data_IF_425016484354
#
_entry.id   IF_425016484354
#
_cell.length_a   1.000
_cell.length_b   1.000
_cell.length_c   1.000
_cell.angle_alpha   90.00
_cell.angle_beta   90.00
_cell.angle_gamma   90.00
#
_symmetry.space_group_name_H-M   'P 1'
#
loop_
_entity.id
_entity.type
_entity.pdbx_description
1 polymer ?
#
# COMPACT_ATOMS: atom_id res chain seq x y z
N UNK A 1 10.29 -16.25 22.01
CA UNK A 1 10.90 -16.13 20.31
C UNK A 1 9.62 -15.51 19.70
N UNK A 2 9.68 -15.11 18.92
CA UNK A 2 8.41 -13.97 17.90
C UNK A 2 8.73 -14.97 16.88
N UNK A 3 7.62 -15.61 16.57
CA UNK A 3 6.99 -16.52 15.20
C UNK A 3 7.66 -15.59 14.20
N UNK A 4 8.28 -16.45 13.34
CA UNK A 4 8.78 -15.49 11.76
C UNK A 4 7.33 -14.81 11.35
N UNK A 5 7.92 -13.66 10.88
CA UNK A 5 6.68 -13.06 10.72
C UNK A 5 6.48 -13.41 9.09
N UNK A 6 5.08 -14.48 8.77
CA UNK A 6 5.64 -14.51 7.11
C UNK A 6 4.45 -13.48 6.67
N UNK A 7 5.12 -13.32 5.30
CA UNK A 7 4.20 -12.26 4.50
C UNK A 7 3.13 -12.65 3.93
N UNK A 8 2.22 -11.71 3.90
CA UNK A 8 0.90 -12.16 3.45
C UNK A 8 0.59 -12.31 1.90
N UNK A 9 -0.29 -13.18 2.03
CA UNK A 9 -0.32 -13.84 0.28
C UNK A 9 1.02 -14.41 0.07
N UNK A 10 1.95 -14.61 0.87
CA UNK A 10 3.44 -15.03 0.58
C UNK A 10 3.58 -16.17 -0.51
N UNK A 11 2.68 -17.64 -1.10
CA UNK A 11 2.69 -18.43 -1.63
C UNK A 11 1.73 -17.90 -2.68
N UNK A 12 0.88 -17.43 -2.86
CA UNK A 12 -0.32 -16.92 -4.30
C UNK A 12 1.22 -15.93 -4.83
N UNK A 13 1.90 -14.85 -4.16
CA UNK A 13 2.65 -14.24 -4.33
C UNK A 13 3.85 -15.17 -5.25
N UNK A 14 4.64 -15.59 -4.58
CA UNK A 14 5.74 -16.77 -4.93
C UNK A 14 5.43 -16.95 -6.43
N UNK A 15 4.09 -18.20 -6.19
CA UNK A 15 3.39 -18.68 -7.31
C UNK A 15 3.31 -17.74 -8.64
N UNK A 16 3.16 -16.45 -8.35
CA UNK A 16 2.55 -15.90 -9.69
C UNK A 16 3.76 -15.09 -10.18
N UNK A 17 4.67 -14.69 -9.32
CA UNK A 17 5.92 -13.71 -9.54
C UNK A 17 7.00 -14.50 -9.80
N UNK A 18 6.88 -16.06 -9.52
CA UNK A 18 8.16 -16.87 -9.88
C UNK A 18 7.98 -17.43 -10.82
N UNK A 19 6.54 -17.86 -11.67
CA UNK A 19 6.42 -18.11 -12.82
C UNK A 19 6.61 -16.74 -14.14
N UNK A 20 7.29 -15.91 -13.62
CA UNK A 20 7.72 -15.14 -15.15
C UNK A 20 9.10 -15.62 -15.40
N UNK A 21 9.33 -15.70 -16.83
CA UNK A 21 10.47 -16.48 -17.50
C UNK A 21 10.75 -15.36 -18.64
N UNK A 22 12.28 -15.05 -18.72
CA UNK A 22 13.16 -15.32 -17.91
C UNK A 22 12.26 -14.04 -16.30
N UNK A 23 12.76 -14.54 -14.92
CA UNK A 23 13.19 -13.63 -14.24
C UNK A 23 13.85 -13.41 -13.43
N UNK A 24 14.97 -12.59 -13.81
CA UNK A 24 16.22 -12.11 -13.02
C UNK A 24 16.08 -10.33 -12.89
N UNK A 25 14.98 -10.15 -12.75
CA UNK A 25 14.87 -8.11 -11.90
C UNK A 25 14.04 -8.42 -11.46
N UNK A 26 13.46 -8.42 -10.06
CA UNK A 26 12.86 -8.10 -9.33
C UNK A 26 12.66 -6.47 -8.56
N UNK A 27 11.77 -5.81 -8.61
CA UNK A 27 11.56 -4.33 -8.00
C UNK A 27 10.48 -4.53 -7.17
N UNK A 28 11.07 -4.36 -5.98
CA UNK A 28 9.63 -4.59 -4.69
C UNK A 28 9.84 -3.40 -4.08
N UNK A 29 8.66 -2.51 -4.42
CA UNK A 29 8.42 -1.12 -4.31
C UNK A 29 8.07 -0.53 -2.70
N UNK A 30 7.65 -2.15 -2.24
CA UNK A 30 6.92 -2.05 -0.65
C UNK A 30 8.20 -2.68 0.09
N UNK A 31 9.28 -2.86 0.04
CA UNK A 31 10.43 -3.97 0.97
C UNK A 31 9.59 -4.12 2.02
N UNK A 32 9.72 -3.31 2.45
CA UNK A 32 9.18 -3.51 4.05
C UNK A 32 10.12 -4.28 4.61
N UNK A 33 10.16 -5.84 5.64
CA UNK A 33 10.95 -6.32 6.32
C UNK A 33 11.53 -7.44 5.31
N UNK A 34 11.47 -7.43 3.63
CA UNK A 34 11.92 -8.14 2.74
C UNK A 34 11.66 -9.56 2.78
N UNK A 35 10.30 -9.43 3.43
CA UNK A 35 9.81 -10.89 3.22
C UNK A 35 9.35 -11.43 1.99
N UNK A 36 8.84 -11.39 1.02
CA UNK A 36 8.35 -11.95 -0.45
C UNK A 36 9.57 -11.48 -1.18
N UNK A 37 10.56 -11.13 -1.19
CA UNK A 37 11.55 -10.52 -1.46
C UNK A 37 12.80 -11.80 -1.36
N UNK A 38 13.07 -11.98 0.05
CA UNK A 38 13.64 -13.38 0.41
C UNK A 38 12.78 -14.81 -0.28
N UNK A 39 11.81 -14.58 0.07
CA UNK A 39 11.71 -16.26 -0.75
C UNK A 39 11.58 -16.12 -1.96
N UNK A 40 11.33 -15.01 -3.08
CA UNK A 40 11.85 -15.41 -4.44
C UNK A 40 12.96 -15.48 -4.33
N UNK A 41 14.08 -14.61 -4.03
CA UNK A 41 15.37 -14.80 -3.85
C UNK A 41 16.06 -16.45 -3.67
N UNK A 42 14.87 -16.90 -2.67
CA UNK A 42 15.79 -18.31 -2.72
C UNK A 42 15.43 -19.41 -3.11
N UNK A 43 14.48 -18.97 -3.80
CA UNK A 43 13.47 -19.57 -5.12
C UNK A 43 14.54 -19.46 -6.41
N UNK A 44 14.88 -18.45 -7.20
CA UNK A 44 15.78 -17.87 -7.70
C UNK A 44 17.06 -17.85 -8.01
N UNK A 45 17.67 -18.38 -8.31
CA UNK A 45 19.42 -17.97 -8.04
C UNK A 45 20.22 -16.77 -8.61
N UNK A 46 19.38 -16.81 -10.04
CA UNK A 46 20.06 -15.22 -10.72
C UNK A 46 19.09 -14.10 -10.77
N UNK A 47 18.10 -14.20 -9.59
CA UNK A 47 16.97 -13.01 -9.14
C UNK A 47 18.22 -12.06 -8.58
N UNK A 48 18.28 -10.78 -9.22
CA UNK A 48 18.72 -9.38 -8.61
C UNK A 48 17.33 -8.80 -8.16
N UNK A 49 17.56 -8.41 -6.80
CA UNK A 49 16.71 -7.37 -6.32
C UNK A 49 17.04 -5.94 -6.40
N UNK A 50 15.99 -4.95 -6.44
CA UNK A 50 15.83 -3.77 -6.09
C UNK A 50 14.67 -3.53 -5.45
N UNK A 51 14.70 -3.30 -4.15
CA UNK A 51 13.99 -3.01 -2.68
C UNK A 51 13.98 -1.59 -2.42
N UNK A 52 12.56 -0.72 -2.67
CA UNK A 52 12.78 0.56 -2.48
C UNK A 52 11.71 0.51 -0.91
N UNK A 53 12.21 1.53 0.02
CA UNK A 53 10.88 1.36 1.16
C UNK A 53 11.30 3.29 1.54
N UNK A 54 10.00 3.66 2.04
CA UNK A 54 10.55 5.28 2.47
C UNK A 54 10.48 5.19 3.82
N UNK A 55 10.53 3.79 4.68
CA UNK A 55 10.74 3.47 6.11
C UNK A 55 12.28 3.40 6.34
N UNK A 56 13.29 4.44 6.88
CA UNK A 56 13.96 3.59 7.25
C UNK A 56 14.74 2.52 7.89
N UNK A 57 13.85 2.38 8.90
CA UNK A 57 13.72 1.42 9.54
C UNK A 57 13.37 0.14 9.09
N UNK A 58 12.57 -0.28 8.33
CA UNK A 58 12.11 -1.23 7.79
C UNK A 58 13.30 -2.06 6.81
N UNK A 59 13.79 -1.11 5.85
CA UNK A 59 15.29 -0.79 5.56
C UNK A 59 16.14 -1.61 6.07
N UNK A 60 16.55 -0.79 7.38
CA UNK A 60 17.99 -1.67 8.26
C UNK A 60 17.33 -3.39 8.53
N UNK A 61 16.20 -3.67 8.69
CA UNK A 61 15.62 -4.59 8.93
C UNK A 61 15.52 -5.89 7.71
N UNK A 62 15.05 -5.20 6.44
CA UNK A 62 15.60 -5.70 5.79
C UNK A 62 16.96 -6.05 5.02
N UNK A 63 17.70 -5.49 5.42
CA UNK A 63 19.13 -5.37 4.48
C UNK A 63 19.68 -7.17 6.13
N UNK A 64 19.37 -7.27 7.52
CA UNK A 64 19.68 -8.06 8.43
C UNK A 64 18.94 -9.41 7.71
N UNK A 65 18.02 -9.24 7.40
CA UNK A 65 16.81 -10.51 6.76
C UNK A 65 17.53 -11.00 5.27
N UNK A 66 18.34 -9.94 4.46
CA UNK A 66 18.88 -10.46 2.96
C UNK A 66 19.81 -10.79 2.90
N UNK A 67 20.23 -10.88 4.33
CA UNK A 67 22.02 -10.98 4.52
C UNK A 67 22.20 -12.01 3.38
N UNK A 68 21.73 -12.76 3.57
CA UNK A 68 22.39 -14.40 2.90
C UNK A 68 22.44 -14.12 0.99
N UNK A 69 21.85 -12.70 0.44
CA UNK A 69 21.60 -12.41 -0.84
C UNK A 69 22.01 -11.01 -1.01
N UNK A 70 22.70 -10.64 -0.42
CA UNK A 70 23.62 -9.01 -0.02
C UNK A 70 24.34 -9.08 -1.22
N UNK A 71 24.71 -9.32 -1.83
CA UNK A 71 25.13 -9.18 -3.82
C UNK A 71 24.36 -9.13 -4.61
N UNK A 72 23.07 -9.70 -4.32
CA UNK A 72 21.94 -9.46 -5.11
C UNK A 72 20.92 -8.23 -5.19
N UNK A 73 21.58 -7.85 -3.94
CA UNK A 73 20.12 -7.04 -2.85
C UNK A 73 20.86 -5.34 -3.63
N UNK A 74 19.78 -4.84 -4.08
CA UNK A 74 19.76 -3.18 -3.91
C UNK A 74 18.88 -2.59 -2.82
N UNK A 75 19.44 -2.05 -2.33
CA UNK A 75 18.09 -1.51 -1.45
C UNK A 75 17.95 -0.02 -1.18
N UNK A 76 17.16 0.93 -1.59
CA UNK A 76 17.27 2.21 -1.97
C UNK A 76 15.89 2.95 -0.78
N UNK A 77 16.44 3.88 0.23
CA UNK A 77 15.38 4.47 0.47
C UNK A 77 15.11 5.40 -0.78
N UNK A 78 13.60 5.49 -0.73
CA UNK A 78 12.54 6.12 -1.65
C UNK A 78 11.39 5.84 -1.29
N UNK A 79 10.61 6.33 -2.61
CA UNK A 79 9.23 6.14 -2.53
C UNK A 79 8.48 5.41 -3.64
N UNK A 80 7.56 4.47 -3.80
CA UNK A 80 7.64 3.63 -5.23
C UNK A 80 7.22 4.20 -5.85
N UNK A 81 6.52 5.41 -6.01
CA UNK A 81 6.33 6.50 -7.19
C UNK A 81 7.23 6.97 -8.08
N UNK A 82 8.41 6.77 -7.24
CA UNK A 82 9.68 7.22 -7.88
C UNK A 82 10.41 6.01 -8.78
N UNK A 83 10.25 4.46 -8.69
CA UNK A 83 10.68 4.12 -9.19
C UNK A 83 11.51 3.66 -10.50
N UNK A 84 10.64 4.46 -11.26
CA UNK A 84 11.77 4.91 -12.65
C UNK A 84 13.02 5.24 -12.22
N UNK A 85 12.83 6.79 -11.99
CA UNK A 85 13.75 7.23 -11.47
C UNK A 85 15.27 6.36 -10.98
N UNK A 86 14.75 6.02 -10.04
CA UNK A 86 15.04 5.04 -8.83
C UNK A 86 16.45 4.13 -9.39
N UNK A 87 15.18 3.31 -10.56
CA UNK A 87 15.40 1.96 -11.42
C UNK A 87 17.06 2.31 -12.26
N UNK A 88 16.59 3.41 -13.33
CA UNK A 88 17.35 4.30 -13.59
C UNK A 88 18.91 4.65 -13.29
N UNK A 89 18.56 5.34 -12.23
CA UNK A 89 19.82 5.45 -11.57
C UNK A 89 20.92 4.41 -11.18
N UNK A 90 20.10 2.52 -10.77
CA UNK A 90 20.71 1.88 -10.43
C UNK A 90 21.22 0.85 -11.77
N UNK A 91 20.99 1.43 -13.31
CA UNK A 91 21.15 1.12 -14.45
C UNK A 91 20.21 -0.44 -14.86
N UNK A 92 18.81 -0.19 -14.33
CA UNK A 92 17.84 -0.92 -14.72
C UNK A 92 16.86 -0.26 -15.85
N UNK A 93 17.18 -0.41 -17.05
CA UNK A 93 15.63 -0.05 -18.01
C UNK A 93 14.67 -0.96 -17.77
N UNK A 94 14.44 -1.96 -17.44
CA UNK A 94 13.59 -2.24 -17.33
C UNK A 94 13.30 -3.73 -16.05
N UNK A 95 12.70 -4.24 -15.96
CA UNK A 95 12.28 -5.05 -14.32
C UNK A 95 11.34 -6.23 -15.35
N UNK A 96 11.37 -7.35 -14.96
CA UNK A 96 10.61 -8.47 -15.16
C UNK A 96 9.75 -8.74 -14.34
N UNK A 97 9.81 -8.18 -12.90
CA UNK A 97 8.41 -8.94 -12.20
C UNK A 97 8.27 -7.19 -11.15
N UNK A 98 7.74 -7.15 -11.10
CA UNK A 98 7.24 -5.60 -9.41
C UNK A 98 6.25 -5.94 -8.39
N UNK A 99 6.81 -6.26 -7.54
CA UNK A 99 5.66 -6.37 -6.49
C UNK A 99 5.08 -4.60 -5.52
N UNK A 100 4.42 -4.40 -5.52
CA UNK A 100 3.56 -3.83 -4.28
C UNK A 100 2.74 -4.51 -3.49
N UNK A 101 3.28 -3.87 -2.22
CA UNK A 101 2.60 -4.78 -0.91
C UNK A 101 2.16 -3.27 -0.23
N UNK A 102 0.73 -2.74 -0.61
CA UNK A 102 0.61 -1.80 -0.21
C UNK A 102 -0.02 -1.32 1.21
N UNK A 103 0.72 -0.58 1.92
CA UNK A 103 -0.62 -0.54 3.59
C UNK A 103 0.89 -0.31 4.69
N UNK A 104 0.72 -0.35 5.67
CA UNK A 104 1.43 -0.45 6.69
C UNK A 104 2.04 -2.12 7.11
N UNK A 105 3.70 -1.77 7.89
CA UNK A 105 4.33 -3.29 8.14
C UNK A 105 3.70 -3.20 9.11
N UNK A 106 3.54 -4.64 9.79
CA UNK A 106 3.46 -5.22 11.23
C UNK A 106 4.39 -4.17 12.04
N UNK A 107 5.56 -3.83 12.43
CA UNK A 107 6.21 -3.39 13.18
C UNK A 107 5.63 -1.40 13.23
N UNK A 108 5.22 -1.11 12.19
CA UNK A 108 4.77 0.02 12.25
C UNK A 108 3.47 0.18 13.04
N UNK A 109 2.04 -1.21 12.94
CA UNK A 109 1.00 -0.94 14.09
C UNK A 109 1.51 -1.43 15.21
N UNK A 110 2.55 -2.34 15.62
CA UNK A 110 2.97 -2.76 16.40
C UNK A 110 3.84 -1.88 17.81
N UNK A 111 4.59 -0.64 17.36
CA UNK A 111 5.10 -0.01 17.42
C UNK A 111 4.19 1.14 18.17
N UNK A 112 3.90 1.23 19.51
CA UNK A 112 2.84 2.61 19.78
C UNK A 112 3.63 3.72 19.53
N UNK A 113 4.94 4.26 19.71
CA UNK A 113 6.00 4.95 19.73
C UNK A 113 5.20 5.63 17.52
N UNK A 114 4.76 4.89 16.84
CA UNK A 114 4.86 5.09 15.61
C UNK A 114 3.22 5.58 15.29
N UNK A 115 2.14 5.70 16.33
CA UNK A 115 0.90 6.03 15.86
C UNK A 115 0.34 5.38 15.27
N UNK A 116 0.13 4.44 14.63
CA UNK A 116 -0.74 4.01 13.47
C UNK A 116 -1.71 3.18 14.27
N UNK A 117 -1.74 2.87 15.59
CA UNK A 117 -2.44 2.37 15.98
C UNK A 117 -3.23 2.84 17.15
N UNK A 118 -5.05 3.11 17.01
CA UNK A 118 -5.55 3.30 18.68
C UNK A 118 -5.75 2.41 19.72
N UNK A 119 -5.39 1.03 19.39
CA UNK A 119 -5.42 0.27 20.37
C UNK A 119 -4.56 0.21 21.50
N UNK A 120 -3.54 0.73 21.19
CA UNK A 120 -2.08 1.28 22.07
C UNK A 120 -2.20 3.34 21.90
N UNK A 121 -1.96 3.37 23.34
CA UNK A 121 -1.52 5.08 23.36
C UNK A 121 -0.44 5.23 22.97
N UNK A 122 -0.51 5.82 22.13
CA UNK A 122 1.26 6.91 21.37
C UNK A 122 1.08 8.00 20.73
N UNK A 123 2.04 8.88 20.68
CA UNK A 123 1.58 9.77 19.84
C UNK A 123 0.90 10.06 18.27
N UNK A 124 0.03 11.12 18.08
CA UNK A 124 0.00 11.21 17.11
C UNK A 124 0.57 11.54 15.54
N UNK A 125 1.49 10.48 15.08
CA UNK A 125 2.80 10.50 14.08
C UNK A 125 1.72 10.04 12.97
N UNK A 126 2.22 8.57 12.84
CA UNK A 126 1.35 8.34 11.45
C UNK A 126 2.37 8.00 10.28
N UNK A 127 3.25 8.95 10.48
CA UNK A 127 4.73 9.02 9.29
C UNK A 127 5.48 7.42 9.05
N UNK A 128 5.41 7.34 7.99
CA UNK A 128 6.13 5.73 7.61
C UNK A 128 7.29 6.46 7.17
N UNK A 129 7.71 7.42 6.35
CA UNK A 129 9.26 8.45 6.23
C UNK A 129 8.76 9.24 7.12
N UNK A 130 10.44 8.74 8.94
CA UNK A 130 10.04 9.85 9.86
C UNK A 130 10.56 11.50 9.56
N UNK A 131 11.11 11.02 8.32
CA UNK A 131 11.64 12.49 8.06
C UNK A 131 11.35 13.64 7.50
N UNK A 132 9.81 13.12 6.84
CA UNK A 132 8.84 14.16 6.19
C UNK A 132 8.14 14.94 7.76
N UNK A 133 7.92 16.33 7.34
CA UNK A 133 7.06 17.33 8.09
C UNK A 133 5.57 16.92 8.81
N UNK A 134 5.05 16.29 7.91
CA UNK A 134 3.34 15.84 8.16
C UNK A 134 3.29 15.05 9.19
N UNK A 135 2.44 15.24 10.61
CA UNK A 135 2.22 14.02 11.50
C UNK A 135 0.82 13.80 11.05
N UNK A 136 0.02 12.81 11.75
CA UNK A 136 -1.35 13.14 12.53
C UNK A 136 -1.97 13.90 13.32
N UNK A 137 -1.00 14.56 14.25
CA UNK A 137 -0.61 15.13 14.94
C UNK A 137 -0.73 16.88 14.14
N UNK A 138 -0.47 16.95 13.51
CA UNK A 138 -0.49 18.24 12.81
C UNK A 138 -2.03 18.37 11.89
N UNK A 139 -2.42 17.20 11.03
CA UNK A 139 -3.37 17.04 10.33
C UNK A 139 -4.74 17.34 11.42
N UNK A 140 -4.57 16.79 12.39
CA UNK A 140 -5.82 16.94 13.67
C UNK A 140 -5.83 18.35 14.13
N UNK A 141 -4.64 18.66 15.00
CA UNK A 141 -4.93 19.80 15.63
C UNK A 141 -4.82 21.33 14.58
N UNK A 142 -4.29 20.77 13.31
CA UNK A 142 -3.85 22.25 12.39
C UNK A 142 -5.09 22.71 11.17
N UNK A 143 -5.35 21.55 10.36
CA UNK A 143 -6.46 21.42 9.56
C UNK A 143 -7.46 22.46 10.05
N UNK A 144 -8.24 23.32 8.62
CA UNK A 144 -9.52 23.34 8.53
C UNK A 144 -10.77 22.66 8.71
N UNK A 145 -11.49 22.80 9.18
CA UNK A 145 -12.96 22.22 9.30
C UNK A 145 -13.40 21.22 8.27
N UNK A 146 -13.21 22.15 6.59
CA UNK A 146 -13.78 21.62 5.41
C UNK A 146 -12.77 20.63 5.22
N UNK A 147 -11.01 20.93 5.48
CA UNK A 147 -10.51 19.83 4.90
C UNK A 147 -10.35 18.10 5.58
N UNK A 148 -10.68 18.47 7.41
CA UNK A 148 -10.92 17.51 7.80
C UNK A 148 -12.23 16.96 7.45
N UNK A 149 -13.59 17.57 7.46
CA UNK A 149 -14.27 16.61 6.77
C UNK A 149 -14.31 15.80 5.50
N UNK A 150 -12.92 16.68 4.35
CA UNK A 150 -13.33 15.98 3.33
C UNK A 150 -12.04 14.73 3.46
N UNK A 151 -11.73 14.80 4.30
CA UNK A 151 -10.05 13.56 4.82
C UNK A 151 -11.21 12.64 5.36
N UNK A 152 -11.79 12.61 6.11
CA UNK A 152 -12.87 11.55 7.37
C UNK A 152 -13.66 11.24 6.11
N UNK A 153 -14.44 11.96 4.70
CA UNK A 153 -15.16 11.20 3.90
C UNK A 153 -14.66 10.67 3.10
N UNK A 154 -13.55 10.86 2.64
CA UNK A 154 -13.22 10.30 0.89
C UNK A 154 -12.06 9.34 1.75
N UNK A 155 -11.33 9.55 2.74
CA UNK A 155 -9.87 8.61 3.02
C UNK A 155 -10.68 7.56 4.22
N UNK A 156 -11.55 7.94 5.23
CA UNK A 156 -12.42 6.94 6.11
C UNK A 156 -13.51 6.24 5.47
N UNK A 157 -13.96 6.85 4.50
CA UNK A 157 -15.49 6.39 4.07
C UNK A 157 -16.55 6.84 5.20
N UNK A 158 -16.21 7.71 6.40
CA UNK A 158 -16.91 8.46 7.31
C UNK A 158 -18.25 8.83 6.83
N UNK A 159 -19.51 8.06 7.09
CA UNK A 159 -20.87 8.55 6.93
C UNK A 159 -21.11 10.38 7.90
N UNK A 160 -20.92 10.23 8.93
CA UNK A 160 -20.72 11.21 9.67
C UNK A 160 -18.88 12.17 9.59
N UNK A 161 -18.52 12.13 8.58
CA UNK A 161 -17.79 13.24 8.67
C UNK A 161 -17.61 14.59 8.93
N UNK A 162 -18.65 15.20 8.42
CA UNK A 162 -18.55 16.86 9.15
C UNK A 162 -18.76 17.07 10.21
N UNK A 163 -19.97 16.15 10.66
CA UNK A 163 -20.03 16.37 12.00
C UNK A 163 -18.75 15.63 13.15
N UNK A 164 -18.02 14.74 12.87
CA UNK A 164 -16.77 14.72 13.17
C UNK A 164 -16.06 15.54 13.55
N UNK A 165 -15.52 16.49 11.65
CA UNK A 165 -14.93 17.16 11.80
C UNK A 165 -15.02 18.42 13.00
N UNK A 166 -16.44 19.06 12.70
CA UNK A 166 -16.95 20.04 13.34
C UNK A 166 -16.51 19.96 14.80
N UNK A 167 -16.74 18.59 15.42
CA UNK A 167 -16.73 18.28 16.76
C UNK A 167 -15.08 18.25 17.64
N UNK A 168 -14.21 17.50 16.24
CA UNK A 168 -13.01 18.14 16.59
C UNK A 168 -12.68 19.25 16.10
N UNK A 169 -12.54 20.57 15.60
CA UNK A 169 -12.29 21.53 15.63
C UNK A 169 -13.01 22.19 16.74
N UNK A 170 -14.11 22.49 17.38
CA UNK A 170 -14.17 22.50 18.95
C UNK A 170 -13.54 22.13 19.86
N UNK A 171 -13.37 20.86 19.80
CA UNK A 171 -12.50 20.06 20.92
C UNK A 171 -10.77 20.32 21.30
N UNK A 172 -10.67 20.90 20.45
CA UNK A 172 -9.14 20.96 19.73
C UNK A 172 -8.40 22.74 20.09
N UNK A 173 -10.06 23.39 20.05
CA UNK A 173 -9.57 24.85 20.17
C UNK A 173 -9.67 25.01 21.86
N UNK A 174 -10.10 23.92 22.54
CA UNK A 174 -9.92 24.03 24.43
C UNK A 174 -8.89 23.29 24.40
N UNK A 175 -8.28 22.57 23.60
CA UNK A 175 -6.98 21.35 24.26
C UNK A 175 -6.56 20.68 22.91
N UNK A 176 -5.89 21.02 22.64
CA UNK A 176 -5.24 20.08 21.34
C UNK A 176 -4.84 18.48 21.52
N UNK A 177 -5.37 17.54 20.38
CA UNK A 177 -4.96 16.01 20.76
C UNK A 177 -3.98 15.84 21.27
N UNK A 178 -3.63 14.69 22.14
CA UNK A 178 -2.07 14.58 22.48
C UNK A 178 -1.83 13.63 21.88
N UNK A 179 -2.82 12.41 21.81
CA UNK A 179 -2.11 10.95 21.65
C UNK A 179 -3.45 10.33 21.27
N UNK A 180 -3.24 8.75 20.68
CA UNK A 180 -3.76 8.18 19.67
C UNK A 180 -5.18 7.67 20.58
N UNK A 181 -4.86 7.15 21.87
CA UNK A 181 -6.41 6.76 22.72
C UNK A 181 -7.12 8.25 22.64
N UNK A 182 -6.31 9.36 23.32
CA UNK A 182 -7.73 10.25 23.40
C UNK A 182 -8.33 10.19 22.07
N UNK A 183 -7.62 10.46 20.89
CA UNK A 183 -8.45 10.28 19.39
C UNK A 183 -9.45 9.56 19.71
N UNK A 184 -9.09 8.69 19.88
CA UNK A 184 -10.21 7.17 19.66
C UNK A 184 -11.20 7.43 20.49
N UNK A 185 -11.13 7.60 21.61
CA UNK A 185 -11.95 7.64 22.69
C UNK A 185 -12.92 8.60 22.83
N UNK A 186 -12.39 9.76 22.08
CA UNK A 186 -13.06 10.93 21.19
C UNK A 186 -13.83 10.57 19.88
N UNK A 187 -13.63 10.23 19.23
CA UNK A 187 -14.29 9.47 17.77
C UNK A 187 -15.42 8.63 18.60
N UNK A 188 -15.31 7.94 19.53
CA UNK A 188 -16.55 6.72 20.09
C UNK A 188 -17.43 7.71 20.64
N UNK A 189 -17.51 8.85 21.67
CA UNK A 189 -18.18 9.28 22.43
C UNK A 189 -18.31 11.07 21.56
N UNK A 190 -18.19 11.11 20.36
CA UNK A 190 -19.15 11.53 18.96
C UNK A 190 -19.62 10.64 17.83
N UNK A 191 -19.16 10.00 17.52
CA UNK A 191 -19.75 8.63 16.76
C UNK A 191 -20.04 8.02 17.20
N UNK A 192 -20.48 7.51 18.32
CA UNK A 192 -21.14 6.07 18.78
C UNK A 192 -19.65 4.93 18.48
N UNK A 193 -20.73 3.62 19.20
CA UNK A 193 -19.95 2.53 18.72
C UNK A 193 -20.16 1.58 17.74
N UNK A 194 -19.04 1.60 16.77
CA UNK A 194 -19.71 0.61 15.56
C UNK A 194 -20.85 -0.66 15.55
N UNK A 195 -21.48 -0.73 14.68
CA UNK A 195 -22.27 -1.90 14.87
C UNK A 195 -21.69 -3.18 14.71
N UNK A 196 -22.19 -3.94 15.39
CA UNK A 196 -21.64 -5.56 15.49
C UNK A 196 -21.26 -6.06 13.29
N UNK A 197 -19.98 -6.30 13.19
CA UNK A 197 -19.67 -6.86 11.72
C UNK A 197 -18.99 -5.85 11.27
N UNK A 198 -19.04 -4.08 11.71
CA UNK A 198 -18.62 -3.57 10.96
C UNK A 198 -17.15 -2.90 11.47
N UNK A 199 -16.33 -2.24 10.73
CA UNK A 199 -14.57 -1.87 11.26
C UNK A 199 -15.47 -0.96 12.76
N UNK A 200 -14.28 -0.66 13.23
CA UNK A 200 -14.70 0.11 14.82
C UNK A 200 -14.44 1.31 14.12
N UNK A 201 -15.28 2.16 14.33
CA UNK A 201 -15.29 4.19 13.93
C UNK A 201 -13.94 4.59 13.87
N UNK A 202 -12.86 4.21 14.82
CA UNK A 202 -11.41 4.90 14.92
C UNK A 202 -10.55 4.32 13.99
N UNK A 203 -11.18 3.16 13.77
CA UNK A 203 -10.24 2.54 12.21
C UNK A 203 -10.44 3.50 10.89
N UNK A 204 -11.15 3.77 10.84
CA UNK A 204 -11.84 4.81 9.48
C UNK A 204 -10.95 5.94 10.01
N UNK A 205 -11.50 6.27 11.11
CA UNK A 205 -10.59 7.84 11.42
C UNK A 205 -8.94 7.91 11.09
N UNK A 206 -8.50 6.69 11.96
CA UNK A 206 -7.20 6.54 11.78
C UNK A 206 -6.82 6.23 10.19
N UNK A 207 -7.56 5.63 9.42
CA UNK A 207 -7.40 4.94 8.15
C UNK A 207 -6.83 6.61 7.24
N UNK A 208 -7.93 7.66 7.63
CA UNK A 208 -7.98 8.54 7.04
C UNK A 208 -6.81 9.38 7.09
N UNK A 209 -6.90 9.46 8.25
CA UNK A 209 -5.44 10.43 8.95
C UNK A 209 -4.59 9.93 8.10
N UNK A 210 -3.91 8.36 8.37
CA UNK A 210 -2.38 7.66 7.82
C UNK A 210 -2.47 7.97 6.25
N UNK A 211 -3.64 8.03 5.15
CA UNK A 211 -3.43 8.39 3.92
C UNK A 211 -3.45 9.47 3.84
N UNK A 212 -3.70 10.40 4.27
CA UNK A 212 -3.18 12.03 4.33
C UNK A 212 -2.10 12.02 4.50
N UNK A 213 -1.50 11.97 5.63
CA UNK A 213 -0.29 11.77 6.00
C UNK A 213 0.97 11.63 5.27
N UNK A 214 0.80 10.33 4.51
CA UNK A 214 1.41 9.47 3.84
C UNK A 214 1.21 9.91 2.56
N UNK A 215 0.20 10.44 1.85
CA UNK A 215 -0.34 10.80 0.74
C UNK A 215 -0.63 9.28 -0.39
N UNK A 216 -0.69 8.48 0.52
CA UNK A 216 -1.16 6.28 0.09
C UNK A 216 -1.50 6.83 -1.48
N UNK A 217 -2.81 7.63 -1.74
CA UNK A 217 -3.68 7.11 -2.82
C UNK A 217 -2.77 7.59 -3.83
N UNK A 218 -2.28 9.04 -4.03
CA UNK A 218 -1.35 9.51 -5.17
C UNK A 218 -0.34 9.41 -5.15
N UNK A 219 0.56 8.29 -4.58
CA UNK A 219 1.42 7.63 -4.18
C UNK A 219 1.11 6.79 -4.95
N UNK A 220 0.28 5.51 -4.93
CA UNK A 220 -0.74 4.62 -5.27
C UNK A 220 -0.66 4.77 -7.01
N UNK A 221 -1.30 6.10 -7.41
CA UNK A 221 -1.70 6.54 -8.39
C UNK A 221 -0.13 6.60 -9.68
N UNK A 222 0.52 7.06 -9.37
CA UNK A 222 1.95 7.61 -9.89
C UNK A 222 3.02 6.38 -9.78
N UNK A 223 2.62 5.12 -8.38
CA UNK A 223 3.41 4.19 -8.35
C UNK A 223 3.04 2.98 -10.14
N UNK A 224 1.89 2.79 -10.06
CA UNK A 224 0.94 2.03 -10.84
C UNK A 224 1.38 2.40 -12.08
N UNK A 225 1.32 3.66 -12.64
CA UNK A 225 1.92 3.73 -13.71
C UNK A 225 3.26 3.97 -13.80
N UNK A 226 4.06 4.28 -13.06
CA UNK A 226 5.54 3.85 -12.96
C UNK A 226 6.19 2.21 -13.14
N UNK A 227 5.18 1.40 -12.53
CA UNK A 227 5.82 0.10 -12.39
C UNK A 227 4.93 -0.32 -14.12
N UNK A 228 4.00 -0.22 -14.64
CA UNK A 228 3.99 -0.22 -16.09
C UNK A 228 4.37 0.21 -17.06
N UNK A 229 5.09 1.45 -16.91
CA UNK A 229 6.38 2.04 -17.48
C UNK A 229 7.41 1.15 -17.26
N UNK A 230 7.79 0.94 -16.52
CA UNK A 230 9.29 -0.50 -15.99
C UNK A 230 9.35 -1.41 -16.26
N UNK A 231 7.85 -1.81 -16.24
CA UNK A 231 8.17 -3.57 -16.53
C UNK A 231 8.92 -3.89 -18.25
N UNK A 232 9.08 -4.96 -18.38
CA UNK A 232 9.77 -5.38 -19.95
C UNK A 232 8.02 -5.51 -20.47
N UNK A 233 8.05 -6.13 -22.00
CA UNK A 233 7.00 -6.24 -22.69
C UNK A 233 7.10 -8.17 -22.03
N UNK A 234 5.81 -8.86 -21.70
CA UNK A 234 5.62 -9.85 -20.83
C UNK A 234 5.70 -10.00 -19.57
N UNK A 235 6.33 -9.09 -18.91
CA UNK A 235 6.56 -8.31 -17.21
C UNK A 235 5.39 -8.51 -16.57
N UNK A 236 5.33 -8.79 -15.39
CA UNK A 236 4.79 -8.74 -14.27
C UNK A 236 4.78 -7.71 -13.20
N UNK A 237 3.21 -7.31 -13.26
CA UNK A 237 2.89 -6.32 -11.81
C UNK A 237 1.65 -7.61 -10.97
N UNK A 238 2.36 -7.67 -8.97
CA UNK A 238 1.25 -8.05 -8.48
C UNK A 238 1.25 -6.52 -7.46
N UNK A 239 0.42 -6.27 -6.97
CA UNK A 239 -0.30 -5.62 -5.87
C UNK A 239 -0.78 -5.99 -5.03
N UNK A 240 -1.11 -6.34 -3.61
CA UNK A 240 -1.69 -6.35 -2.44
C UNK A 240 -2.47 -5.07 -1.76
N UNK A 241 -3.18 -4.99 -1.82
CA UNK A 241 -4.26 -4.22 -0.72
C UNK A 241 -4.68 -4.40 -0.07
N UNK A 242 -5.08 -3.48 1.17
CA UNK A 242 -5.71 -4.16 2.33
C UNK A 242 -7.22 -3.32 2.73
N UNK A 243 -7.53 -1.95 1.46
CA UNK A 243 -8.49 -1.18 2.26
C UNK A 243 -9.12 -1.04 0.57
N UNK A 244 -11.05 -1.05 0.96
CA UNK A 244 -11.72 -0.70 -0.78
C UNK A 244 -10.81 0.34 -1.45
N UNK A 245 -10.18 2.12 -1.04
CA UNK A 245 -9.94 2.65 -1.60
C UNK A 245 -8.68 2.41 -2.48
N UNK A 246 -7.83 1.56 -1.83
CA UNK A 246 -6.81 0.89 -2.67
C UNK A 246 -7.12 -0.05 -3.96
N UNK A 247 -7.62 -0.91 -3.44
CA UNK A 247 -8.03 -2.10 -4.23
C UNK A 247 -8.71 -1.34 -5.52
N UNK A 248 -9.66 -0.78 -5.11
CA UNK A 248 -10.45 0.09 -6.19
C UNK A 248 -9.79 1.10 -7.20
N UNK A 249 -8.50 1.53 -6.83
CA UNK A 249 -7.74 2.27 -7.63
C UNK A 249 -6.98 1.47 -8.43
N UNK A 250 -6.36 0.24 -7.84
CA UNK A 250 -5.32 -0.78 -8.42
C UNK A 250 -6.39 -1.58 -9.54
N UNK A 251 -7.46 -1.93 -8.90
CA UNK A 251 -8.64 -2.59 -9.98
C UNK A 251 -8.76 -1.67 -11.33
N UNK A 252 -9.18 -0.50 -11.38
CA UNK A 252 -9.58 0.49 -12.26
C UNK A 252 -8.96 0.84 -13.02
N UNK A 253 -7.68 1.20 -12.63
CA UNK A 253 -5.78 1.30 -13.47
C UNK A 253 -5.59 -0.16 -14.18
N UNK A 254 -5.63 -1.47 -13.86
CA UNK A 254 -5.73 -2.26 -14.08
C UNK A 254 -6.74 -2.86 -15.35
N UNK A 255 -8.05 -2.58 -15.01
CA UNK A 255 -8.76 -2.70 -16.01
C UNK A 255 -8.72 -1.58 -17.40
N UNK A 256 -8.49 -0.50 -17.05
CA UNK A 256 -8.25 0.70 -18.19
C UNK A 256 -6.71 0.24 -18.73
N UNK A 257 -5.33 -0.40 -18.47
CA UNK A 257 -4.58 -0.83 -18.90
C UNK A 257 -4.98 -2.43 -19.62
N UNK A 258 -5.96 -2.62 -19.19
CA UNK A 258 -5.91 -4.10 -20.54
C UNK A 258 -7.39 -3.65 -21.06
N UNK A 259 -7.84 -2.44 -21.19
CA UNK A 259 -8.94 -2.36 -22.56
C UNK A 259 -7.80 -2.02 -23.80
N UNK A 260 -8.76 -3.01 -24.77
CA UNK A 260 -8.61 -3.01 -26.29
C UNK A 260 -8.81 -1.65 -27.10
N UNK A 261 -10.27 -0.90 -26.12
CA UNK A 261 -10.80 0.00 -27.03
C UNK A 261 -11.64 0.92 -25.85
N UNK A 262 -11.17 2.79 -26.11
CA UNK A 262 -11.80 3.25 -25.06
C UNK A 262 -12.74 4.47 -25.65
N UNK A 263 -13.23 3.87 -27.27
CA UNK A 263 -14.32 5.07 -27.91
C UNK A 263 -15.70 4.64 -27.01
N UNK A 264 -16.54 5.60 -27.06
CA UNK A 264 -17.70 5.36 -26.27
C UNK A 264 -18.83 4.27 -26.79
N UNK A 265 -19.84 3.52 -26.10
CA UNK A 265 -20.41 2.07 -26.14
C UNK A 265 -21.15 3.08 -27.63
N UNK A 266 -21.34 1.57 -28.74
CA UNK A 266 -22.45 2.25 -29.01
C UNK A 266 -21.53 2.18 -30.96
N UNK A 267 -20.45 3.04 -30.31
CA UNK A 267 -20.15 3.20 -32.50
C UNK A 267 -19.91 2.10 -33.17
N UNK A 268 -20.43 2.12 -34.38
CA UNK A 268 -20.20 0.82 -35.35
C UNK A 268 -18.44 0.01 -35.41
N UNK A 269 -18.14 1.57 -35.45
CA UNK A 269 -16.33 0.92 -35.54
C UNK A 269 -15.50 2.10 -34.85
N UNK A 270 -14.59 1.13 -34.31
CA UNK A 270 -13.47 2.15 -33.07
C UNK A 270 -12.59 3.22 -34.16
N UNK A 271 -12.49 3.99 -33.62
CA UNK A 271 -11.72 5.40 -34.28
C UNK A 271 -10.48 5.52 -33.29
N UNK A 272 -10.77 5.37 -31.81
CA UNK A 272 -9.64 5.66 -31.29
C UNK A 272 -8.28 5.51 -30.85
N UNK A 273 -7.49 4.49 -32.13
CA UNK A 273 -6.76 3.78 -31.85
C UNK A 273 -6.00 3.57 -30.87
N UNK A 274 -6.79 3.30 -29.97
CA UNK A 274 -5.71 2.77 -28.11
C UNK A 274 -5.83 0.93 -28.67
N UNK A 275 -4.77 0.77 -27.84
CA UNK A 275 -4.46 -0.54 -27.87
C UNK A 275 -4.56 -1.33 -26.38
N UNK A 276 -4.77 -1.89 -25.68
CA UNK A 276 -4.07 -2.82 -24.63
C UNK A 276 -2.93 -2.67 -24.58
N UNK A 277 -2.57 -2.38 -23.37
CA UNK A 277 -0.73 -2.31 -22.30
C UNK A 277 -0.83 -3.33 -21.93
N UNK A 278 -1.72 -4.05 -20.98
CA UNK A 278 -1.91 -5.01 -20.24
C UNK A 278 -2.46 -5.79 -20.68
N UNK A 279 -2.51 -7.53 -19.87
CA UNK A 279 -3.68 -8.36 -19.62
C UNK A 279 -3.79 -8.59 -18.46
N UNK A 280 -5.06 -9.30 -18.03
CA UNK A 280 -5.13 -9.68 -16.73
C UNK A 280 -5.37 -11.36 -16.70
N UNK A 281 -3.97 -11.74 -15.92
CA UNK A 281 -4.12 -13.59 -16.33
C UNK A 281 -4.95 -13.69 -15.25
N UNK A 282 -5.40 -13.02 -13.91
CA UNK A 282 -6.25 -13.05 -13.18
C UNK A 282 -7.94 -12.75 -13.52
N UNK A 283 -9.09 -12.75 -13.68
CA UNK A 283 -9.91 -12.34 -13.53
C UNK A 283 -11.08 -11.91 -12.44
N UNK A 284 -10.38 -11.44 -11.86
CA UNK A 284 -10.52 -11.44 -10.23
C UNK A 284 -9.59 -10.47 -8.90
N UNK A 285 -9.82 -10.96 -7.90
CA UNK A 285 -9.02 -10.85 -6.48
C UNK A 285 -8.32 -12.05 -6.42
N UNK A 286 -7.50 -12.52 -6.12
CA UNK A 286 -6.54 -13.51 -5.59
C UNK A 286 -6.59 -13.32 -3.12
N UNK A 287 -7.54 -13.69 -2.89
CA UNK A 287 -7.38 -13.64 -1.20
C UNK A 287 -6.87 -14.36 -0.37
N UNK A 288 -6.46 -14.28 0.98
CA UNK A 288 -6.09 -15.61 1.75
C UNK A 288 -7.19 -16.11 1.87
N UNK A 289 -6.78 -17.80 2.08
CA UNK A 289 -7.50 -19.06 2.47
C UNK A 289 -7.78 -18.77 3.88
N UNK A 290 -8.87 -19.36 4.56
CA UNK A 290 -9.29 -20.14 6.12
C UNK A 290 -7.35 -20.25 6.68
N UNK A 291 -6.91 -20.74 6.31
CA UNK A 291 -5.68 -21.51 6.91
C UNK A 291 -4.46 -20.05 7.44
N UNK A 292 -4.50 -19.42 6.04
CA UNK A 292 -3.49 -18.24 6.38
C UNK A 292 -4.10 -17.12 7.09
N UNK A 293 -5.43 -16.82 7.48
CA UNK A 293 -6.16 -16.05 7.90
C UNK A 293 -6.63 -16.60 9.96
N UNK A 294 -6.17 -17.94 9.81
CA UNK A 294 -6.03 -18.13 11.39
C UNK A 294 -5.17 -17.61 11.90
N UNK A 295 -3.74 -18.17 11.23
CA UNK A 295 -3.05 -17.68 11.46
C UNK A 295 -2.31 -16.57 10.94
N UNK A 296 -2.47 -15.67 11.01
CA UNK A 296 -2.52 -13.92 10.10
C UNK A 296 -3.49 -13.42 9.81
N UNK A 297 -4.23 -12.49 10.91
CA UNK A 297 -5.30 -12.21 10.80
C UNK A 297 -5.51 -10.98 10.06
N UNK A 298 -4.28 -10.31 9.52
CA UNK A 298 -3.89 -8.82 8.73
C UNK A 298 -4.38 -9.31 7.10
N UNK A 299 -3.92 -11.00 6.93
CA UNK A 299 -4.07 -11.57 5.82
C UNK A 299 -6.04 -11.51 5.34
N UNK A 300 -6.73 -11.47 6.10
CA UNK A 300 -8.26 -11.17 6.17
C UNK A 300 -8.88 -10.27 5.11
N UNK A 301 -7.85 -8.94 5.14
CA UNK A 301 -8.14 -8.02 4.34
C UNK A 301 -7.61 -7.54 2.88
N UNK A 302 -6.32 -8.94 2.75
CA UNK A 302 -5.34 -8.40 1.69
C UNK A 302 -6.06 -9.39 0.44
N UNK A 303 -5.75 -8.22 -0.48
CA UNK A 303 -6.27 -8.31 -1.98
C UNK A 303 -5.18 -8.41 -2.75
N UNK A 304 -4.84 -9.47 -3.41
CA UNK A 304 -3.80 -9.42 -4.60
C UNK A 304 -4.06 -9.57 -6.02
N UNK A 305 -4.07 -8.24 -6.76
CA UNK A 305 -4.33 -8.41 -7.85
C UNK A 305 -2.80 -8.10 -8.75
N UNK A 306 -3.09 -9.35 -10.24
CA UNK A 306 -2.11 -9.22 -11.10
C UNK A 306 -2.44 -9.18 -12.60
N UNK A 307 -1.29 -8.15 -13.21
CA UNK A 307 -1.00 -7.51 -14.25
C UNK A 307 -0.13 -8.09 -15.40
N UNK A 308 0.04 -8.63 -16.66
CA UNK A 308 1.32 -8.85 -17.58
C UNK A 308 0.88 -7.53 -18.50
N UNK A 309 2.54 -7.08 -18.50
CA UNK A 309 2.66 -6.16 -20.09
C UNK A 309 2.26 -6.62 -20.88
N UNK A 310 1.44 -6.31 -22.11
CA UNK A 310 1.72 -6.86 -23.50
C UNK A 310 2.99 -6.87 -24.07
N UNK A 311 3.03 -7.98 -24.54
CA UNK A 311 4.34 -8.28 -25.38
C UNK A 311 3.90 -7.39 -27.18
N UNK A 312 4.61 -6.30 -27.16
CA UNK A 312 4.59 -5.79 -28.26
C UNK A 312 5.74 -5.07 -29.14
#
# INVERSE_FOLDING_TARGET
>A
MIAPHIPVLARPVSEWLGAVAPLRRLLDGTLGNGGHSKLLLAAHPELELLGIDRDREALARAKEKLNDFADRCTLVHGEYADMQAIAAAHGWESADAILLDIGVSSPQLDEARRGFSWRQDGPLDMRMNQEQALTASRVVNFYGEEDLARIFREYGELRQARKFAHAVAVKRAEKPFAGTAELAEFCETVLGRSRPGKLPLPTLVFQALRIEVNGELEQLRNGLRAALALLRPGGRLAVISFHSLEDRLVKRFMQEAARECVCPPGLPVCVCGHHAEATLPVRGVITADEAEVAENRRAASAKLRIMDKVSR
#
